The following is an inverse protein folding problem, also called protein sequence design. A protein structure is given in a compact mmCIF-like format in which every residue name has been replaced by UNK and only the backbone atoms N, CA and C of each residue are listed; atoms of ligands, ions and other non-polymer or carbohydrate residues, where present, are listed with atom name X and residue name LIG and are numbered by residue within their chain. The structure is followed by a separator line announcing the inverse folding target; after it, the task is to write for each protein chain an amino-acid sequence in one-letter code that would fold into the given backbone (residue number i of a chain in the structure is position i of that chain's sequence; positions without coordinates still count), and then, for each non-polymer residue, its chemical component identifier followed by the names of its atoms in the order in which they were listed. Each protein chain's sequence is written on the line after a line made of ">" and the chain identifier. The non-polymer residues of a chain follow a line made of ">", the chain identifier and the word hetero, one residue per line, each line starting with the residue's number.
data_IF_368317368278
#
_entry.id   IF_368317368278
#
_cell.length_a   1.000
_cell.length_b   1.000
_cell.length_c   1.000
_cell.angle_alpha   90.00
_cell.angle_beta   90.00
_cell.angle_gamma   90.00
#
_symmetry.space_group_name_H-M   'P 1'
#
loop_
_entity.id
_entity.type
_entity.pdbx_description
1 polymer ?
#
# COMPACT_ATOMS: atom_id res chain seq x y z
N UNK A 1 7.87 31.76 -2.84
CA UNK A 1 8.54 30.44 -3.29
C UNK A 1 7.18 30.19 -4.07
N UNK A 2 6.62 30.15 -5.39
CA UNK A 2 5.75 29.86 -6.03
C UNK A 2 5.25 28.40 -5.48
N UNK A 3 3.83 28.06 -5.07
CA UNK A 3 3.61 26.98 -4.93
C UNK A 3 3.29 26.08 -6.88
N UNK A 4 4.29 24.84 -6.64
CA UNK A 4 4.16 24.57 -8.16
C UNK A 4 3.13 23.52 -8.18
N UNK A 5 1.75 23.91 -8.43
CA UNK A 5 0.65 23.01 -8.80
C UNK A 5 0.86 22.07 -9.83
N UNK A 6 1.25 20.67 -9.84
CA UNK A 6 0.97 19.33 -10.08
C UNK A 6 -0.07 19.05 -10.89
N UNK A 7 -1.09 19.76 -11.58
CA UNK A 7 -2.52 19.39 -12.11
C UNK A 7 -2.30 17.99 -12.46
N UNK A 8 -1.79 17.58 -13.13
CA UNK A 8 -1.43 16.03 -14.25
C UNK A 8 -0.45 15.60 -14.47
N UNK A 9 0.09 14.33 -14.21
CA UNK A 9 0.95 13.29 -14.31
C UNK A 9 1.96 13.63 -15.36
N UNK A 10 1.82 14.31 -16.45
CA UNK A 10 2.61 14.72 -17.56
C UNK A 10 3.53 15.80 -17.41
N UNK A 11 2.94 16.68 -16.13
CA UNK A 11 3.83 17.97 -15.50
C UNK A 11 4.52 17.29 -14.35
N UNK A 12 4.10 16.37 -13.64
CA UNK A 12 5.03 15.21 -12.93
C UNK A 12 6.43 14.40 -13.27
N UNK A 13 6.01 14.36 -14.33
CA UNK A 13 7.11 13.05 -15.17
C UNK A 13 8.07 14.73 -15.89
N UNK A 14 7.87 15.76 -16.43
CA UNK A 14 8.15 17.00 -16.99
C UNK A 14 9.39 17.04 -15.65
N UNK A 15 8.62 17.42 -14.49
CA UNK A 15 9.30 18.08 -13.60
C UNK A 15 10.40 17.04 -12.54
N UNK A 16 10.52 15.99 -12.85
CA UNK A 16 11.10 15.22 -12.35
C UNK A 16 12.30 14.68 -12.97
N UNK A 17 12.36 14.76 -14.38
CA UNK A 17 13.92 14.86 -15.33
C UNK A 17 14.78 16.15 -14.71
N UNK A 18 14.11 17.31 -14.18
CA UNK A 18 15.01 18.33 -13.61
C UNK A 18 15.43 18.35 -12.28
N UNK A 19 15.28 17.10 -11.75
CA UNK A 19 15.31 17.54 -10.11
C UNK A 19 16.38 16.16 -9.55
N UNK A 20 17.21 16.27 -9.21
CA UNK A 20 18.26 15.48 -8.12
C UNK A 20 17.90 15.18 -6.99
N UNK A 21 17.43 14.20 -6.72
CA UNK A 21 17.61 13.65 -5.65
C UNK A 21 19.33 12.89 -5.00
N UNK A 22 19.71 14.09 -3.47
CA UNK A 22 20.62 14.29 -2.99
C UNK A 22 20.72 13.69 -1.96
N UNK A 23 22.04 12.78 -1.31
CA UNK A 23 21.66 11.53 -0.32
C UNK A 23 21.96 13.00 1.00
N UNK A 24 20.83 13.24 1.79
CA UNK A 24 20.97 13.63 3.14
C UNK A 24 20.63 13.33 4.26
N UNK A 25 21.85 12.92 5.01
CA UNK A 25 20.58 12.23 6.72
C UNK A 25 19.61 12.77 7.37
N UNK A 26 18.79 12.13 7.43
CA UNK A 26 17.88 12.83 7.98
C UNK A 26 18.33 12.53 9.89
N UNK A 27 18.16 14.03 10.49
CA UNK A 27 19.08 13.93 11.87
C UNK A 27 18.14 13.17 12.95
N UNK A 28 16.77 12.68 13.08
CA UNK A 28 16.19 12.35 13.79
C UNK A 28 16.47 10.60 13.60
N UNK A 29 17.04 9.94 12.54
CA UNK A 29 17.50 8.78 12.11
C UNK A 29 19.19 8.30 12.08
N UNK A 30 19.76 9.58 12.22
CA UNK A 30 21.07 9.21 11.71
C UNK A 30 21.47 8.57 10.28
N UNK A 31 20.63 8.71 9.29
CA UNK A 31 21.08 7.99 8.17
C UNK A 31 20.26 8.65 6.69
N UNK A 32 20.67 7.93 5.50
CA UNK A 32 19.88 8.25 4.95
C UNK A 32 18.79 7.08 4.42
N UNK A 33 17.55 7.45 4.47
CA UNK A 33 16.62 6.63 4.45
C UNK A 33 16.87 6.36 2.26
N UNK A 34 16.29 4.84 2.27
CA UNK A 34 16.37 4.54 0.80
C UNK A 34 14.75 4.54 0.41
N UNK A 35 14.52 5.88 0.02
CA UNK A 35 13.33 5.96 -0.46
C UNK A 35 12.69 5.87 -1.76
N UNK A 36 11.48 5.07 -2.47
CA UNK A 36 10.99 5.46 -3.11
C UNK A 36 9.62 5.82 -3.28
N UNK A 37 9.08 6.24 -4.13
CA UNK A 37 7.84 6.95 -4.31
C UNK A 37 6.24 6.19 -5.01
N UNK A 38 5.54 6.39 -4.62
CA UNK A 38 3.76 6.43 -5.41
C UNK A 38 3.01 8.04 -5.31
N UNK A 39 2.71 7.77 -6.18
CA UNK A 39 1.99 9.29 -6.53
C UNK A 39 0.47 8.45 -7.13
N UNK A 40 -0.65 9.02 -6.56
CA UNK A 40 -2.14 8.34 -7.30
C UNK A 40 -2.92 9.80 -7.22
N UNK A 41 -3.50 9.95 -8.94
CA UNK A 41 -4.37 11.08 -8.68
C UNK A 41 -5.94 10.68 -8.80
N UNK A 42 -6.61 11.93 -8.92
CA UNK A 42 -8.36 11.91 -8.98
C UNK A 42 -8.44 10.87 -10.06
N UNK A 43 -8.01 10.81 -11.23
CA UNK A 43 -8.46 10.00 -12.06
C UNK A 43 -8.35 8.14 -11.70
N UNK A 44 -7.61 8.27 -10.79
CA UNK A 44 -7.12 6.15 -10.43
C UNK A 44 -5.79 5.98 -10.91
N UNK A 45 -5.08 6.83 -11.98
CA UNK A 45 -3.81 6.69 -12.20
C UNK A 45 -2.95 6.71 -11.41
N UNK A 46 -1.78 5.67 -11.26
CA UNK A 46 -0.64 6.36 -10.24
C UNK A 46 0.34 6.06 -10.95
N UNK A 47 1.82 6.81 -10.24
CA UNK A 47 2.91 6.65 -11.06
C UNK A 47 3.77 5.47 -9.88
N UNK A 48 5.22 5.30 -9.93
CA UNK A 48 6.19 4.96 -9.51
C UNK A 48 7.48 5.61 -9.88
N UNK A 49 8.09 5.91 -8.57
CA UNK A 49 9.57 7.01 -9.02
C UNK A 49 10.43 6.35 -7.79
N UNK A 50 11.43 5.60 -8.52
CA UNK A 50 12.44 5.22 -8.33
C UNK A 50 13.91 6.13 -8.50
N UNK A 51 14.87 6.20 -7.43
CA UNK A 51 16.38 6.28 -7.48
C UNK A 51 16.95 5.03 -7.94
N UNK A 52 17.71 5.46 -9.35
CA UNK A 52 18.32 4.08 -9.58
C UNK A 52 19.90 4.75 -9.96
N UNK A 53 20.61 3.97 -9.98
CA UNK A 53 22.27 4.59 -10.32
C UNK A 53 21.94 5.24 -11.56
N UNK A 54 21.19 5.06 -13.02
CA UNK A 54 21.24 6.29 -14.01
C UNK A 54 20.32 7.03 -13.76
N UNK A 55 19.83 7.56 -12.55
CA UNK A 55 19.40 8.78 -11.99
C UNK A 55 17.64 8.06 -11.97
N UNK A 56 16.53 9.17 -11.79
CA UNK A 56 15.24 8.88 -11.25
C UNK A 56 14.60 8.65 -12.75
N UNK A 57 13.81 7.31 -11.96
CA UNK A 57 13.06 6.71 -13.13
C UNK A 57 11.84 6.90 -12.56
N UNK A 58 10.42 6.76 -13.96
CA UNK A 58 9.24 7.40 -13.46
C UNK A 58 8.44 6.41 -14.29
N UNK A 59 7.64 5.36 -13.37
CA UNK A 59 6.67 4.19 -14.08
C UNK A 59 5.64 4.57 -14.09
N UNK A 60 4.62 4.39 -15.28
CA UNK A 60 3.06 3.82 -15.14
C UNK A 60 2.67 2.82 -14.53
N UNK A 61 2.32 3.29 -13.36
CA UNK A 61 1.61 1.70 -11.76
C UNK A 61 0.35 1.42 -12.87
N UNK A 62 0.25 0.67 -13.37
CA UNK A 62 -0.82 0.17 -13.72
C UNK A 62 -1.42 -0.61 -13.04
N UNK A 63 -0.67 -1.48 -11.96
CA UNK A 63 -1.22 -2.55 -10.96
C UNK A 63 -1.71 -1.53 -9.57
N UNK A 64 -1.31 -0.09 -9.68
CA UNK A 64 -1.42 0.81 -8.84
C UNK A 64 -1.16 0.36 -7.07
N UNK A 65 0.27 -0.46 -7.21
CA UNK A 65 0.39 -0.95 -5.53
C UNK A 65 2.01 -0.59 -5.91
N UNK A 66 2.43 -0.34 -4.43
CA UNK A 66 4.20 -0.52 -4.46
C UNK A 66 4.23 -1.24 -3.04
N UNK A 67 5.55 -1.87 -3.23
CA UNK A 67 6.24 -2.11 -1.56
C UNK A 67 7.32 -1.69 -1.82
N UNK A 68 8.38 -2.30 -1.63
CA UNK A 68 10.17 -2.15 -1.42
C UNK A 68 10.65 -3.08 -2.22
N UNK A 69 12.12 -3.32 -2.05
CA UNK A 69 12.71 -3.99 -3.20
C UNK A 69 12.28 -4.80 -3.48
N UNK A 70 12.71 -5.54 -4.63
CA UNK A 70 13.47 -5.15 -5.75
C UNK A 70 12.85 -3.65 -6.57
N UNK A 71 13.48 -3.43 -7.60
CA UNK A 71 12.42 -2.03 -8.56
C UNK A 71 11.17 -2.64 -8.81
N UNK A 72 10.27 -1.53 -9.18
CA UNK A 72 8.91 -1.67 -9.44
C UNK A 72 8.79 -2.65 -11.26
N UNK A 73 9.37 -2.78 -11.88
CA UNK A 73 9.61 -3.39 -13.33
C UNK A 73 9.98 -4.68 -12.86
N UNK A 74 10.39 -5.35 -11.80
CA UNK A 74 11.10 -6.58 -11.24
C UNK A 74 9.63 -7.34 -10.83
N UNK A 75 9.16 -6.64 -10.03
CA UNK A 75 7.87 -6.82 -9.23
C UNK A 75 6.37 -6.89 -10.71
N UNK A 76 6.50 -6.09 -11.56
CA UNK A 76 5.47 -6.18 -12.69
C UNK A 76 5.86 -7.61 -13.19
N UNK A 77 6.93 -8.20 -13.21
CA UNK A 77 7.34 -9.07 -14.20
C UNK A 77 6.96 -10.20 -13.12
N UNK A 78 7.43 -10.20 -11.85
CA UNK A 78 7.32 -11.26 -11.28
C UNK A 78 5.61 -11.64 -11.59
N UNK A 79 4.90 -10.84 -11.51
CA UNK A 79 3.22 -11.14 -11.48
C UNK A 79 3.05 -12.73 -12.42
N UNK A 80 3.73 -12.39 -13.61
CA UNK A 80 3.36 -13.39 -14.55
C UNK A 80 3.84 -14.95 -14.42
N UNK A 81 4.52 -14.93 -12.73
CA UNK A 81 4.27 -16.09 -11.97
C UNK A 81 3.15 -16.68 -11.44
N UNK A 82 2.25 -15.49 -11.43
CA UNK A 82 0.66 -15.98 -10.09
C UNK A 82 -0.42 -15.45 -11.51
N UNK A 83 -0.36 -16.14 -12.63
CA UNK A 83 -1.41 -16.05 -13.44
C UNK A 83 -2.40 -17.13 -13.32
N UNK A 84 -2.12 -18.10 -12.85
CA UNK A 84 -2.88 -18.93 -12.68
C UNK A 84 -4.37 -18.69 -11.53
N UNK A 85 -3.72 -17.83 -10.74
CA UNK A 85 -4.09 -18.00 -9.18
C UNK A 85 -5.54 -17.32 -9.71
N UNK A 86 -6.98 -17.79 -8.81
CA UNK A 86 -7.96 -16.87 -9.49
C UNK A 86 -9.05 -17.15 -8.13
N UNK A 87 -10.08 -16.55 -7.41
CA UNK A 87 -11.14 -16.54 -6.44
C UNK A 87 -11.43 -17.84 -6.93
N UNK A 88 -12.03 -18.09 -8.19
CA UNK A 88 -13.16 -19.35 -8.22
C UNK A 88 -12.44 -20.58 -8.36
N UNK A 89 -13.05 -21.10 -7.27
CA UNK A 89 -12.87 -22.64 -6.59
C UNK A 89 -12.21 -23.48 -7.97
N UNK A 90 -11.49 -24.59 -7.57
CA UNK A 90 -10.77 -25.53 -8.55
C UNK A 90 -11.76 -26.73 -8.24
N UNK A 91 -12.34 -27.81 -9.65
CA UNK A 91 -13.25 -28.38 -9.54
C UNK A 91 -12.39 -29.90 -9.33
N UNK A 92 -12.87 -30.74 -8.60
CA UNK A 92 -12.69 -32.15 -8.35
C UNK A 92 -12.04 -32.44 -9.35
N UNK A 93 -11.31 -33.50 -9.13
CA UNK A 93 -10.38 -34.04 -10.24
C UNK A 93 -10.00 -35.47 -9.66
N UNK A 94 -10.21 -36.89 -10.76
CA UNK A 94 -9.80 -37.99 -10.37
C UNK A 94 -8.05 -38.42 -10.78
N UNK A 95 -7.06 -38.77 -9.56
CA UNK A 95 -5.90 -38.91 -9.87
C UNK A 95 -5.67 -40.56 -10.07
N UNK A 96 -5.16 -41.28 -10.79
CA UNK A 96 -4.99 -42.55 -11.22
C UNK A 96 -6.00 -43.41 -10.18
N UNK A 97 -7.47 -43.08 -10.46
CA UNK A 97 -8.61 -43.89 -9.54
C UNK A 97 -8.74 -43.01 -8.67
N UNK A 98 -8.49 -42.30 -7.65
CA UNK A 98 -8.69 -41.31 -6.71
C UNK A 98 -9.53 -39.59 -6.81
N UNK A 99 -10.40 -40.17 -6.19
CA UNK A 99 -11.57 -38.84 -6.26
C UNK A 99 -10.70 -37.91 -5.38
N UNK A 100 -10.68 -36.60 -5.93
CA UNK A 100 -9.75 -35.93 -4.60
C UNK A 100 -10.85 -34.34 -5.33
N UNK A 101 -11.09 -33.85 -3.77
CA UNK A 101 -12.01 -32.58 -3.96
C UNK A 101 -11.27 -32.20 -3.07
N UNK A 102 -11.96 -30.22 -2.89
CA UNK A 102 -11.06 -29.60 -2.13
C UNK A 102 -11.15 -29.84 -0.55
N UNK A 103 -10.48 -29.10 0.50
CA UNK A 103 -11.38 -29.59 1.99
C UNK A 103 -11.59 -28.29 1.88
N UNK A 104 -12.06 -27.39 1.23
CA UNK A 104 -12.61 -26.62 1.86
C UNK A 104 -13.02 -25.13 0.44
N UNK A 105 -12.94 -24.08 0.71
CA UNK A 105 -12.98 -22.86 0.01
C UNK A 105 -11.92 -22.15 -0.56
N UNK A 106 -11.13 -21.86 -1.55
CA UNK A 106 -10.46 -21.10 -1.32
C UNK A 106 -8.87 -21.47 -2.26
N UNK A 107 -9.11 -23.36 -2.80
CA UNK A 107 -8.40 -24.11 -3.90
C UNK A 107 -7.65 -23.15 -4.96
N UNK A 108 -8.40 -22.24 -5.29
CA UNK A 108 -8.13 -21.15 -6.75
C UNK A 108 -6.94 -20.31 -6.56
N UNK A 109 -6.84 -19.82 -4.86
CA UNK A 109 -5.79 -18.83 -4.64
C UNK A 109 -4.22 -19.89 -4.21
N UNK A 110 -4.47 -21.16 -4.45
CA UNK A 110 -3.01 -21.68 -3.96
C UNK A 110 -2.21 -21.34 -4.75
N UNK A 111 -0.87 -21.00 -4.04
CA UNK A 111 0.22 -20.12 -4.99
C UNK A 111 0.66 -18.91 -4.09
N UNK A 112 -0.32 -18.08 -3.76
CA UNK A 112 -0.49 -16.91 -3.36
C UNK A 112 0.74 -17.30 -2.08
N UNK A 113 1.73 -16.37 -1.69
CA UNK A 113 2.76 -16.11 -0.85
C UNK A 113 2.35 -15.51 0.54
N UNK A 114 2.64 -16.78 1.52
CA UNK A 114 1.81 -16.32 2.63
C UNK A 114 2.94 -15.07 3.59
N UNK A 115 4.38 -15.01 3.50
CA UNK A 115 5.69 -14.40 4.20
C UNK A 115 5.15 -12.87 4.04
N UNK A 116 6.06 -12.43 4.60
CA UNK A 116 6.12 -10.77 5.00
C UNK A 116 6.92 -9.70 3.84
N UNK A 117 7.68 -10.59 2.84
CA UNK A 117 8.65 -10.26 2.24
C UNK A 117 8.41 -9.39 0.94
N UNK A 118 9.16 -7.97 0.37
CA UNK A 118 8.39 -7.24 -0.13
C UNK A 118 7.48 -7.98 -1.60
N UNK A 119 8.32 -8.60 -2.25
CA UNK A 119 7.86 -9.18 -3.22
C UNK A 119 6.04 -10.02 -2.97
N UNK A 120 6.26 -10.54 -1.69
CA UNK A 120 4.99 -11.66 -1.41
C UNK A 120 4.03 -10.56 -0.87
N UNK A 121 4.34 -9.08 -0.18
CA UNK A 121 3.51 -8.53 0.14
C UNK A 121 2.88 -7.56 -1.47
N UNK A 122 3.55 -7.16 -3.01
CA UNK A 122 3.05 -7.13 -3.50
C UNK A 122 2.04 -7.82 -4.18
N UNK A 123 2.68 -9.40 -5.25
CA UNK A 123 1.69 -9.91 -5.41
C UNK A 123 0.48 -10.39 -4.33
N UNK A 124 0.18 -10.03 -3.28
CA UNK A 124 -1.11 -10.73 -2.52
C UNK A 124 -1.90 -9.17 -2.53
N UNK A 125 -1.16 -7.86 -2.43
CA UNK A 125 -2.07 -7.00 -2.94
C UNK A 125 -2.33 -6.40 -4.11
N UNK A 126 -1.60 -6.67 -5.19
CA UNK A 126 -2.05 -6.84 -6.40
C UNK A 126 -3.40 -7.23 -6.57
N UNK A 127 -3.12 -8.91 -6.16
CA UNK A 127 -4.46 -10.53 -6.60
C UNK A 127 -5.54 -9.72 -5.40
N UNK A 128 -5.27 -9.28 -4.68
CA UNK A 128 -6.77 -8.90 -3.35
C UNK A 128 -7.35 -7.41 -4.62
N UNK A 129 -6.59 -6.97 -4.82
CA UNK A 129 -7.17 -4.96 -5.44
C UNK A 129 -8.14 -5.64 -6.71
N UNK A 130 -7.41 -6.56 -7.36
CA UNK A 130 -7.94 -6.81 -8.62
C UNK A 130 -9.86 -7.27 -8.58
N UNK A 131 -9.64 -8.84 -7.48
CA UNK A 131 -10.71 -9.25 -7.18
C UNK A 131 -11.50 -8.94 -6.02
N UNK A 132 -11.14 -7.87 -5.46
CA UNK A 132 -12.08 -7.44 -4.65
C UNK A 132 -13.78 -6.53 -4.98
N UNK A 133 -14.58 -6.96 -4.74
CA UNK A 133 -15.90 -5.77 -5.25
C UNK A 133 -15.76 -4.46 -5.22
N UNK A 134 -15.95 -3.78 -6.49
CA UNK A 134 -15.90 -2.56 -6.12
C UNK A 134 -16.40 -1.89 -5.49
N UNK A 135 -15.95 -0.63 -4.59
CA UNK A 135 -17.00 0.28 -3.34
C UNK A 135 -18.01 0.64 -4.08
N UNK A 136 -18.83 0.84 -3.75
CA UNK A 136 -19.98 1.92 -4.08
C UNK A 136 -20.16 3.14 -3.46
N UNK A 137 -19.29 3.44 -2.58
CA UNK A 137 -19.05 4.47 -1.90
C UNK A 137 -17.60 5.17 -1.29
N UNK A 138 -17.11 6.43 -0.90
CA UNK A 138 -16.06 6.59 -0.16
C UNK A 138 -15.68 5.84 1.05
N UNK A 139 -16.86 5.23 2.01
CA UNK A 139 -17.46 4.56 3.35
C UNK A 139 -16.33 3.07 3.18
N UNK A 140 -16.99 2.68 1.70
CA UNK A 140 -17.08 1.18 1.48
C UNK A 140 -15.42 1.29 1.07
N UNK A 141 -15.15 2.51 0.44
CA UNK A 141 -13.84 2.10 -0.66
C UNK A 141 -12.91 2.02 0.62
N UNK A 142 -13.10 3.02 1.62
CA UNK A 142 -11.59 3.13 2.93
C UNK A 142 -11.67 1.72 3.46
N UNK A 143 -12.84 1.14 3.51
CA UNK A 143 -13.12 -0.36 4.26
C UNK A 143 -12.84 -1.34 3.45
N UNK A 144 -12.81 -1.22 2.62
CA UNK A 144 -12.20 -2.18 0.73
C UNK A 144 -10.64 -2.04 1.17
N UNK A 145 -10.26 -0.95 1.19
CA UNK A 145 -8.39 -0.40 1.33
C UNK A 145 -7.73 -0.89 2.66
N UNK A 146 -8.19 -0.45 3.77
CA UNK A 146 -8.13 -1.17 5.00
C UNK A 146 -8.46 -3.08 5.10
N UNK A 147 -9.23 -3.53 4.81
CA UNK A 147 -9.30 -5.10 3.98
C UNK A 147 -8.11 -5.39 3.66
N UNK A 148 -7.43 -5.18 2.24
CA UNK A 148 -6.74 -5.31 1.73
C UNK A 148 -5.06 -5.00 2.41
N UNK A 149 -4.95 -4.07 2.79
CA UNK A 149 -3.85 -3.53 3.90
C UNK A 149 -3.73 -4.45 4.97
N UNK A 150 -4.66 -5.28 5.50
CA UNK A 150 -5.13 -5.98 6.54
C UNK A 150 -4.30 -7.25 6.42
N UNK A 151 -3.90 -7.82 5.31
CA UNK A 151 -3.71 -9.21 4.40
C UNK A 151 -1.75 -8.79 4.75
N UNK A 152 -1.64 -7.47 4.77
CA UNK A 152 0.04 -7.00 4.59
C UNK A 152 0.38 -6.62 5.72
N UNK A 153 -0.66 -6.73 7.06
CA UNK A 153 -0.27 -6.20 8.21
C UNK A 153 1.04 -6.91 9.01
N UNK A 154 1.83 -6.58 9.77
CA UNK A 154 3.20 -7.55 10.39
C UNK A 154 2.48 -7.35 11.70
N UNK A 155 2.39 -8.58 12.49
CA UNK A 155 2.24 -8.25 13.73
C UNK A 155 3.36 -8.40 14.69
N UNK A 156 3.87 -7.49 16.09
CA UNK A 156 4.94 -7.57 16.84
C UNK A 156 5.07 -9.10 17.19
N UNK A 157 6.58 -9.56 16.56
CA UNK A 157 6.82 -10.50 16.97
C UNK A 157 7.46 -11.66 15.97
N UNK A 158 6.42 -11.40 14.32
CA UNK A 158 6.25 -12.28 13.58
C UNK A 158 7.60 -11.68 12.48
N UNK A 159 8.46 -10.67 12.47
CA UNK A 159 9.32 -10.52 11.86
C UNK A 159 10.24 -9.59 12.84
N UNK A 160 11.50 -9.86 12.76
CA UNK A 160 12.57 -9.80 13.69
C UNK A 160 13.60 -9.01 12.79
N UNK A 161 14.66 -8.24 12.70
CA UNK A 161 15.45 -7.48 11.94
C UNK A 161 16.93 -8.55 12.41
N UNK A 162 18.24 -8.36 11.60
CA UNK A 162 19.42 -9.02 11.96
C UNK A 162 20.08 -8.41 13.28
N UNK A 163 19.49 -6.86 13.51
CA UNK A 163 19.76 -6.30 15.06
C UNK A 163 18.94 -6.86 15.97
N UNK A 164 17.94 -7.75 16.01
CA UNK A 164 17.12 -8.04 16.73
C UNK A 164 15.95 -6.93 17.12
N UNK A 165 15.54 -6.17 16.15
CA UNK A 165 14.77 -5.22 16.71
C UNK A 165 13.10 -6.00 15.92
N UNK A 166 12.23 -5.63 16.70
CA UNK A 166 10.79 -6.10 16.45
C UNK A 166 10.66 -4.91 14.72
N UNK A 167 10.11 -5.59 13.77
CA UNK A 167 9.24 -5.47 12.38
C UNK A 167 8.23 -5.52 12.79
N UNK A 168 7.34 -4.27 12.91
CA UNK A 168 5.76 -4.33 12.41
C UNK A 168 5.25 -3.05 12.05
N UNK A 169 3.81 -3.46 11.08
CA UNK A 169 3.29 -2.57 10.90
C UNK A 169 3.20 -1.11 11.54
N UNK A 170 3.19 -0.16 12.09
CA UNK A 170 2.98 0.75 13.13
C UNK A 170 1.94 1.65 13.07
N UNK A 171 1.10 1.87 11.82
CA UNK A 171 -0.10 2.64 11.32
C UNK A 171 -0.28 2.12 9.70
N UNK A 172 -1.52 2.29 9.53
CA UNK A 172 -2.15 2.30 8.25
C UNK A 172 -2.92 3.29 8.13
N UNK A 173 -2.56 3.95 6.60
CA UNK A 173 -3.76 4.98 6.39
C UNK A 173 -4.29 4.72 4.91
N UNK A 174 -5.32 5.60 4.97
CA UNK A 174 -5.80 5.76 3.52
C UNK A 174 -6.47 6.40 3.16
N UNK A 175 -6.37 7.06 1.44
CA UNK A 175 -6.73 8.97 1.65
C UNK A 175 -7.50 8.63 0.54
N UNK A 176 -8.63 9.73 0.60
CA UNK A 176 -9.54 9.95 -0.89
C UNK A 176 -9.38 11.25 -1.08
N UNK A 177 -9.30 11.36 -2.85
CA UNK A 177 -8.50 12.40 -3.25
C UNK A 177 -9.32 13.52 -4.00
N UNK A 178 -10.63 13.25 -3.76
CA UNK A 178 -12.14 13.50 -4.70
C UNK A 178 -12.10 14.26 -3.08
N UNK A 179 -12.65 14.22 -1.66
CA UNK A 179 -13.03 14.63 -0.29
C UNK A 179 -11.95 15.36 0.67
N UNK A 180 -10.48 15.35 0.03
CA UNK A 180 -9.40 15.57 1.01
C UNK A 180 -9.56 14.98 2.38
N UNK A 181 -10.31 14.10 2.36
CA UNK A 181 -10.07 13.29 3.81
C UNK A 181 -8.91 12.04 3.75
N UNK A 182 -8.17 12.25 4.67
CA UNK A 182 -7.19 10.81 5.24
C UNK A 182 -7.88 10.44 6.30
N UNK A 183 -7.80 9.24 6.54
CA UNK A 183 -8.40 8.10 7.53
C UNK A 183 -7.18 7.24 7.87
N UNK A 184 -6.89 6.88 8.69
CA UNK A 184 -5.83 5.68 9.48
C UNK A 184 -6.77 5.29 11.07
N UNK A 185 -5.19 4.28 11.37
CA UNK A 185 -5.65 3.68 12.40
C UNK A 185 -3.91 3.11 13.10
N UNK A 186 -3.64 3.22 14.37
CA UNK A 186 -2.30 2.76 14.81
C UNK A 186 -2.32 1.34 15.31
N UNK A 187 -1.17 0.63 15.19
CA UNK A 187 -1.36 -0.93 15.67
C UNK A 187 -2.12 -1.03 16.61
N UNK A 188 -1.99 0.32 18.06
CA UNK A 188 -2.04 -0.25 19.62
C UNK A 188 -3.75 0.08 19.29
N UNK A 189 -4.55 0.84 18.53
CA UNK A 189 -5.83 1.46 18.14
C UNK A 189 -6.29 1.25 16.39
N UNK A 190 -7.07 -0.05 16.62
CA UNK A 190 -8.06 0.14 15.35
C UNK A 190 -9.35 0.84 15.09
N UNK A 191 -9.14 1.40 16.13
CA UNK A 191 -10.58 2.57 15.43
C UNK A 191 -10.10 3.65 14.46
N UNK A 192 -10.72 3.28 12.98
CA UNK A 192 -10.66 4.14 12.14
C UNK A 192 -10.71 5.78 12.62
N UNK A 193 -9.63 6.74 12.40
CA UNK A 193 -9.51 8.26 12.41
C UNK A 193 -9.68 8.94 11.79
N UNK A 194 -10.23 9.82 11.24
CA UNK A 194 -10.12 10.83 10.29
C UNK A 194 -9.93 12.14 10.48
N UNK A 195 -9.20 13.09 9.34
CA UNK A 195 -9.16 14.37 9.50
C UNK A 195 -9.45 14.44 7.88
N UNK A 196 -9.59 15.68 7.41
CA UNK A 196 -10.28 16.23 6.40
C UNK A 196 -9.53 17.58 6.01
N UNK A 197 -8.87 17.81 4.70
CA UNK A 197 -8.01 18.75 4.60
C UNK A 197 -8.45 20.05 4.04
N UNK A 198 -9.84 19.96 3.84
CA UNK A 198 -10.68 21.13 3.46
C UNK A 198 -11.34 21.71 4.60
N UNK A 199 -11.60 21.33 5.46
CA UNK A 199 -11.72 21.61 6.87
C UNK A 199 -11.35 22.89 7.27
N UNK A 200 -10.09 23.06 6.73
CA UNK A 200 -8.44 23.42 7.87
C UNK A 200 -8.32 24.87 6.49
N UNK A 201 -7.95 25.85 7.13
CA UNK A 201 -7.53 26.93 6.92
C UNK A 201 -6.09 26.41 5.74
N UNK A 202 -6.34 26.46 4.59
CA UNK A 202 -5.05 26.11 3.47
C UNK A 202 -3.85 26.79 3.47
N UNK A 203 -3.83 28.14 3.92
CA UNK A 203 -3.50 29.51 3.56
C UNK A 203 -2.68 29.38 5.12
N UNK A 204 -2.99 28.98 6.09
CA UNK A 204 -2.32 29.44 7.27
C UNK A 204 -0.48 29.15 6.93
N UNK A 205 0.10 30.11 8.00
CA UNK A 205 1.24 29.85 8.20
C UNK A 205 2.19 28.85 8.50
N UNK A 206 1.29 28.40 9.73
CA UNK A 206 2.42 27.15 10.51
C UNK A 206 1.22 26.20 10.62
N UNK A 207 2.05 25.09 10.26
CA UNK A 207 1.19 23.77 10.69
C UNK A 207 0.10 23.21 11.37
N UNK A 208 -1.00 22.80 11.10
CA UNK A 208 -1.78 21.66 12.22
C UNK A 208 -1.53 20.54 11.98
N UNK A 209 -1.29 20.47 13.46
CA UNK A 209 -1.15 18.87 14.19
C UNK A 209 -2.05 18.27 14.95
N UNK A 210 -2.55 17.13 14.42
CA UNK A 210 -3.42 16.41 14.93
C UNK A 210 -3.10 15.45 15.56
N UNK A 211 -3.15 15.10 16.71
CA UNK A 211 -2.68 14.01 18.02
C UNK A 211 -3.52 12.76 17.59
N UNK A 212 -2.69 11.57 17.38
CA UNK A 212 -3.52 10.25 17.29
C UNK A 212 -3.61 9.71 18.37
N UNK A 213 -5.16 9.03 18.39
CA UNK A 213 -5.27 8.34 19.36
C UNK A 213 -4.40 6.72 19.40
N UNK A 214 -3.67 6.79 20.39
CA UNK A 214 -2.77 5.15 20.16
C UNK A 214 -3.79 4.20 21.54
N UNK A 215 -4.36 4.92 21.83
CA UNK A 215 -4.94 3.88 22.97
C UNK A 215 -6.19 3.30 22.67
N UNK A 216 -6.58 1.73 22.73
CA UNK A 216 -7.69 1.07 22.28
C UNK A 216 -8.72 1.90 22.36
N UNK A 217 -9.06 1.94 21.55
CA UNK A 217 -10.99 2.34 21.50
C UNK A 217 -12.29 1.20 21.23
N UNK A 218 -12.48 0.60 22.57
CA UNK A 218 -13.47 -0.44 22.36
C UNK A 218 -14.96 0.37 23.21
N UNK A 219 -15.87 0.08 22.18
CA UNK A 219 -16.82 0.09 22.22
C UNK A 219 -17.62 -0.92 22.90
N UNK A 220 -18.08 -0.26 24.57
CA UNK A 220 -18.38 -1.16 25.54
C UNK A 220 -20.19 -1.12 25.01
N UNK A 221 -20.73 -2.42 25.11
CA UNK A 221 -21.94 -2.84 24.39
C UNK A 221 -22.90 -2.46 25.85
N UNK A 222 -22.47 -3.14 26.67
CA UNK A 222 -23.23 -3.08 27.98
C UNK A 222 -22.94 -2.68 29.48
#
# INVERSE_FOLDING_TARGET
>A
MGAVSLSVFEDVKEKIRSLTIVEKKLDLLDTVLPLHWILSDRTGRSLTIEPRADGLKVYDNQPGVMTNSPDFIWHVTNLQQYTGIRPKQLESKEMGGLALSAFGQGLGTVGLPGDYTPPSRFVRAVYLKEHLEPAADETKGVTAAFQILANMTIPKGAVITEEDEIHYTQYTSVMCNETGNYYFHHYDNRQIQKVNLFHEDLDRLEPKVFSAKAEESIHELN
#
